data_IF_025014153831
#
_entry.id   IF_025014153831
#
_cell.length_a   1.000
_cell.length_b   1.000
_cell.length_c   1.000
_cell.angle_alpha   90.00
_cell.angle_beta   90.00
_cell.angle_gamma   90.00
#
_symmetry.space_group_name_H-M   'P 1'
#
loop_
_entity.id
_entity.type
_entity.pdbx_description
1 polymer ?
#
# COMPACT_ATOMS: atom_id res chain seq x y z
N UNK A 1 13.87 -21.83 16.73
CA UNK A 1 12.59 -20.77 16.37
C UNK A 1 12.82 -19.66 16.98
N UNK A 2 14.31 -18.92 17.54
CA UNK A 2 14.12 -17.77 18.16
C UNK A 2 14.97 -16.72 17.10
N UNK A 3 15.28 -17.66 15.71
CA UNK A 3 16.21 -16.47 15.03
C UNK A 3 15.20 -15.56 13.06
N UNK A 4 14.10 -16.31 13.55
CA UNK A 4 13.25 -15.20 12.75
C UNK A 4 12.50 -14.35 12.63
N UNK A 5 12.20 -14.20 14.35
CA UNK A 5 11.83 -12.95 14.76
C UNK A 5 12.45 -11.70 14.78
N UNK A 6 13.80 -11.96 14.87
CA UNK A 6 14.84 -10.67 14.43
C UNK A 6 14.78 -10.62 12.74
N UNK A 7 15.08 -11.31 11.98
CA UNK A 7 15.08 -11.36 10.62
C UNK A 7 14.03 -10.40 10.18
N UNK A 8 13.12 -10.16 10.78
CA UNK A 8 11.55 -9.70 10.46
C UNK A 8 11.47 -8.37 10.48
N UNK A 9 12.40 -8.24 11.84
CA UNK A 9 12.18 -6.68 12.49
C UNK A 9 13.23 -5.50 11.49
N UNK A 10 14.31 -6.42 11.24
CA UNK A 10 15.11 -5.79 10.24
C UNK A 10 15.06 -5.27 9.23
N UNK A 11 14.82 -6.82 8.50
CA UNK A 11 13.55 -6.11 7.04
C UNK A 11 12.46 -4.96 7.02
N UNK A 12 11.57 -5.39 7.79
CA UNK A 12 10.98 -3.92 7.68
C UNK A 12 11.53 -2.85 8.49
N UNK A 13 12.18 -2.53 9.28
CA UNK A 13 12.97 -1.09 9.22
C UNK A 13 14.13 -0.51 8.26
N UNK A 14 14.33 -2.29 7.35
CA UNK A 14 15.37 -1.38 6.33
C UNK A 14 15.06 -1.14 5.02
N UNK A 15 13.73 -1.76 4.94
CA UNK A 15 12.59 -1.51 3.77
C UNK A 15 11.94 -0.07 4.13
N UNK A 16 11.72 0.55 5.53
CA UNK A 16 10.99 1.32 5.54
C UNK A 16 12.71 2.68 5.48
N UNK A 17 13.97 2.49 6.02
CA UNK A 17 14.89 3.43 5.24
C UNK A 17 14.96 3.73 3.97
N UNK A 18 14.58 2.20 3.47
CA UNK A 18 14.80 2.75 1.91
C UNK A 18 13.01 3.33 0.89
N UNK A 19 12.19 3.16 1.31
CA UNK A 19 11.44 3.97 1.59
C UNK A 19 11.49 5.23 1.26
N UNK A 20 11.87 5.59 2.64
CA UNK A 20 12.14 7.15 3.14
C UNK A 20 13.42 7.81 1.94
N UNK A 21 14.08 6.86 2.01
CA UNK A 21 15.42 7.30 0.99
C UNK A 21 14.80 7.91 -0.64
N UNK A 22 14.01 6.94 -0.95
CA UNK A 22 13.47 6.98 -2.60
C UNK A 22 12.45 8.08 -2.38
N UNK A 23 11.79 8.34 -1.67
CA UNK A 23 10.77 9.29 -1.33
C UNK A 23 11.24 10.56 -0.83
N UNK A 24 12.75 10.81 -0.52
CA UNK A 24 13.64 12.46 -0.15
C UNK A 24 13.81 12.96 -1.18
N UNK A 25 14.21 12.02 -2.05
CA UNK A 25 14.52 12.34 -3.90
C UNK A 25 13.54 12.92 -4.59
N UNK A 26 12.18 12.06 -3.89
CA UNK A 26 10.71 13.04 -4.89
C UNK A 26 9.91 14.05 -3.80
N UNK A 27 11.04 14.95 -2.76
CA UNK A 27 10.21 16.20 -2.16
C UNK A 27 11.44 16.99 -2.83
N UNK A 28 12.61 16.29 -2.68
CA UNK A 28 13.76 17.35 -3.72
C UNK A 28 13.67 18.22 -4.49
N UNK A 29 13.15 19.08 -5.32
CA UNK A 29 12.89 19.74 -5.97
C UNK A 29 14.62 19.90 -6.08
N UNK A 30 15.03 20.01 -7.37
CA UNK A 30 16.67 20.42 -7.73
C UNK A 30 16.98 22.21 -6.86
N UNK A 31 16.85 22.19 -5.26
CA UNK A 31 17.43 23.59 -4.80
C UNK A 31 18.83 24.39 -6.03
N UNK A 32 18.51 25.49 -5.94
CA UNK A 32 19.43 26.05 -6.81
C UNK A 32 21.39 26.04 -6.03
N UNK A 33 22.18 25.34 -6.71
CA UNK A 33 23.19 25.64 -6.25
C UNK A 33 23.83 26.84 -4.93
N UNK A 34 23.91 27.11 -4.03
CA UNK A 34 24.28 27.55 -3.18
C UNK A 34 24.90 28.30 -3.70
N UNK A 35 25.57 29.82 -4.29
CA UNK A 35 26.86 30.73 -4.37
C UNK A 35 27.58 30.60 -3.38
N UNK A 36 28.57 29.63 -3.58
CA UNK A 36 29.69 29.57 -2.38
C UNK A 36 30.22 31.44 -2.67
N UNK A 37 29.95 31.54 -1.73
CA UNK A 37 30.37 33.39 -1.06
C UNK A 37 32.37 32.88 -0.32
N UNK A 38 33.28 33.26 -0.36
CA UNK A 38 34.68 33.29 0.22
C UNK A 38 34.80 33.79 0.88
N UNK A 39 34.26 33.23 2.25
CA UNK A 39 34.95 33.56 3.30
C UNK A 39 34.42 33.68 4.83
N UNK A 40 35.03 32.17 5.52
CA UNK A 40 34.18 32.03 6.58
C UNK A 40 35.98 30.85 7.24
N UNK A 41 36.49 30.99 8.11
CA UNK A 41 37.55 30.26 8.75
C UNK A 41 36.77 28.85 9.33
N UNK A 42 37.85 27.54 9.59
CA UNK A 42 37.45 26.57 9.46
C UNK A 42 37.82 26.87 11.00
N UNK A 43 36.93 25.61 11.63
CA UNK A 43 37.68 25.01 13.10
C UNK A 43 37.22 23.67 13.42
N UNK A 44 38.37 23.20 13.67
CA UNK A 44 38.58 21.77 13.67
C UNK A 44 37.99 21.14 15.36
N UNK A 45 37.72 19.44 15.03
CA UNK A 45 37.06 19.25 16.95
C UNK A 45 38.24 19.29 17.73
N UNK A 46 37.67 18.97 19.10
CA UNK A 46 38.96 18.52 20.00
C UNK A 46 37.98 17.24 20.97
N UNK A 47 38.45 16.15 20.64
CA UNK A 47 38.52 15.04 21.69
C UNK A 47 39.28 15.52 22.96
N UNK A 48 38.51 14.67 24.11
CA UNK A 48 39.56 13.57 24.55
C UNK A 48 38.55 12.35 25.07
N UNK A 49 38.87 10.97 25.61
CA UNK A 49 39.24 9.72 26.43
C UNK A 49 38.75 9.66 27.21
N UNK A 50 38.44 8.13 27.48
CA UNK A 50 37.79 7.46 28.15
C UNK A 50 39.19 7.40 29.23
N UNK A 51 39.19 6.45 30.42
CA UNK A 51 38.85 4.80 30.72
C UNK A 51 37.95 4.57 32.18
N UNK A 52 37.48 3.48 32.07
CA UNK A 52 37.64 2.21 33.37
C UNK A 52 36.74 1.38 33.69
N UNK A 53 37.21 0.09 33.07
CA UNK A 53 37.21 -1.23 33.27
C UNK A 53 35.60 -1.96 34.22
N UNK A 54 35.26 -2.65 34.10
CA UNK A 54 34.07 -3.80 34.63
C UNK A 54 34.95 -4.33 36.22
N UNK A 55 34.28 -5.29 36.86
CA UNK A 55 33.71 -6.91 36.56
C UNK A 55 32.51 -7.37 36.96
N UNK A 56 31.25 -8.51 36.68
CA UNK A 56 31.80 -9.97 36.18
C UNK A 56 31.09 -9.99 37.86
N UNK A 57 29.63 -10.85 37.95
CA UNK A 57 29.17 -12.23 37.97
C UNK A 57 28.14 -12.92 37.77
N UNK A 58 27.75 -14.08 36.94
CA UNK A 58 26.77 -14.94 37.44
C UNK A 58 26.06 -14.88 38.09
N UNK A 59 24.73 -15.24 37.74
CA UNK A 59 23.97 -16.98 38.61
C UNK A 59 22.74 -17.37 37.85
N UNK A 60 22.30 -18.52 37.37
CA UNK A 60 21.67 -19.42 37.30
C UNK A 60 21.01 -20.71 37.49
N UNK A 61 20.20 -21.07 37.72
CA UNK A 61 19.06 -21.95 37.66
C UNK A 61 18.16 -22.15 39.27
N UNK A 62 17.04 -22.51 39.24
CA UNK A 62 16.58 -23.98 38.78
C UNK A 62 15.16 -24.32 38.12
N UNK A 63 15.09 -25.68 37.79
CA UNK A 63 14.22 -26.06 37.22
C UNK A 63 12.69 -26.55 37.70
N UNK A 64 11.93 -26.55 36.84
CA UNK A 64 10.77 -27.65 36.76
C UNK A 64 10.07 -28.18 35.55
N UNK A 65 9.59 -29.68 36.29
CA UNK A 65 9.24 -30.96 35.26
C UNK A 65 8.03 -30.81 34.81
N UNK A 66 8.20 -31.48 33.86
CA UNK A 66 6.58 -31.94 33.31
C UNK A 66 7.08 -33.34 32.92
N UNK A 67 6.00 -34.13 32.69
CA UNK A 67 5.74 -35.83 32.54
C UNK A 67 4.89 -35.89 31.44
N UNK A 68 5.75 -36.97 30.12
CA UNK A 68 4.84 -38.56 29.89
C UNK A 68 4.04 -37.95 28.52
N UNK A 69 4.25 -38.89 26.98
CA UNK A 69 4.26 -39.43 26.55
C UNK A 69 2.61 -39.73 26.11
N UNK A 70 1.85 -39.26 24.76
CA UNK A 70 1.71 -40.22 23.78
C UNK A 70 0.25 -40.91 24.09
N UNK A 71 -0.25 -40.97 22.60
CA UNK A 71 0.36 -41.79 21.15
C UNK A 71 -0.59 -41.33 20.12
N UNK A 72 -0.01 -41.76 19.30
CA UNK A 72 0.18 -41.76 17.42
C UNK A 72 -0.68 -42.58 17.12
N UNK A 73 -1.81 -42.41 16.24
CA UNK A 73 -2.62 -43.16 14.90
C UNK A 73 -3.02 -42.27 13.69
N UNK A 74 -2.93 -42.62 12.96
CA UNK A 74 -2.18 -43.72 12.07
C UNK A 74 -2.48 -43.04 10.66
N UNK A 75 -1.88 -43.47 9.59
CA UNK A 75 -1.94 -43.31 8.05
C UNK A 75 -2.76 -44.29 7.28
N UNK A 76 -3.86 -44.59 6.50
CA UNK A 76 -3.49 -45.06 4.95
C UNK A 76 -3.61 -44.27 4.40
N UNK A 77 -3.23 -44.20 2.80
CA UNK A 77 -2.92 -44.87 1.39
C UNK A 77 -3.87 -44.69 0.40
N UNK A 78 -3.29 -44.67 -0.61
CA UNK A 78 -3.91 -44.50 -2.13
C UNK A 78 -4.72 -44.92 -3.01
N UNK A 79 -5.37 -44.91 -3.60
CA UNK A 79 -6.08 -45.34 -5.05
C UNK A 79 -7.76 -44.87 -5.49
N UNK A 80 -8.39 -44.69 -6.13
CA UNK A 80 -7.93 -44.75 -7.98
C UNK A 80 -9.27 -44.17 -8.97
N UNK A 81 -8.74 -43.59 -10.01
CA UNK A 81 -9.61 -43.69 -10.85
C UNK A 81 -11.00 -44.54 -11.45
N UNK A 82 -11.80 -44.20 -11.87
CA UNK A 82 -12.12 -44.37 -13.36
C UNK A 82 -12.46 -43.64 -14.08
N UNK A 83 -11.72 -42.58 -15.46
CA UNK A 83 -12.18 -42.27 -16.35
C UNK A 83 -13.56 -43.16 -16.74
N UNK A 84 -14.91 -42.47 -17.56
CA UNK A 84 -14.78 -42.74 -19.43
C UNK A 84 -15.04 -41.13 -20.16
N UNK A 85 -14.18 -41.02 -21.51
CA UNK A 85 -13.95 -41.44 -22.49
C UNK A 85 -15.47 -40.85 -23.41
N UNK A 86 -14.87 -39.85 -24.23
CA UNK A 86 -15.76 -39.67 -25.33
C UNK A 86 -15.90 -38.48 -26.17
N UNK A 87 -14.89 -39.12 -27.14
CA UNK A 87 -13.74 -38.09 -28.39
C UNK A 87 -15.07 -38.24 -29.31
N UNK A 88 -15.05 -36.83 -29.81
CA UNK A 88 -14.61 -36.84 -31.87
C UNK A 88 -14.00 -35.48 -32.09
N UNK A 89 -12.70 -35.70 -32.41
CA UNK A 89 -12.37 -34.31 -33.27
C UNK A 89 -13.12 -34.54 -34.51
N UNK A 90 -12.80 -33.02 -35.26
CA UNK A 90 -12.86 -32.80 -36.57
C UNK A 90 -12.89 -31.24 -36.77
N UNK A 91 -11.41 -31.12 -37.42
CA UNK A 91 -10.87 -30.13 -38.29
C UNK A 91 -9.79 -30.72 -39.40
N UNK A 92 -9.54 -30.27 -40.54
CA UNK A 92 -9.58 -28.55 -41.25
C UNK A 92 -10.57 -28.99 -42.90
N UNK A 93 -11.05 -28.26 -43.31
CA UNK A 93 -11.16 -27.76 -44.67
C UNK A 93 -10.38 -26.25 -45.41
N UNK A 94 -9.69 -26.30 -46.26
CA UNK A 94 -9.00 -25.45 -46.55
C UNK A 94 -10.16 -24.87 -48.27
N UNK A 95 -9.63 -23.94 -48.64
CA UNK A 95 -10.14 -23.19 -50.01
C UNK A 95 -9.78 -21.60 -50.44
N UNK A 96 -8.99 -22.26 -51.76
CA UNK A 96 -8.65 -20.84 -52.67
C UNK A 96 -9.43 -20.71 -53.69
N UNK A 97 -8.91 -19.66 -54.58
CA UNK A 97 -9.56 -18.64 -54.78
C UNK A 97 -10.60 -18.60 -56.14
N UNK A 98 -11.49 -17.37 -56.17
CA UNK A 98 -11.86 -17.16 -58.08
C UNK A 98 -11.20 -15.99 -58.46
N UNK A 99 -10.79 -16.00 -59.79
CA UNK A 99 -10.35 -14.75 -60.42
C UNK A 99 -11.05 -13.85 -60.84
N UNK A 100 -10.33 -12.90 -61.09
CA UNK A 100 -10.47 -11.14 -61.77
C UNK A 100 -11.95 -11.17 -62.53
N UNK A 101 -12.61 -10.18 -62.37
CA UNK A 101 -13.50 -9.36 -63.93
C UNK A 101 -12.91 -7.54 -63.57
N UNK A 102 -12.75 -7.89 -64.84
CA UNK A 102 -11.97 -5.89 -64.80
C UNK A 102 -13.22 -5.05 -65.47
N UNK A 103 -13.11 -3.31 -64.55
CA UNK A 103 -13.24 -2.15 -64.85
C UNK A 103 -14.85 -2.20 -65.49
N UNK A 104 -15.04 -0.94 -65.22
CA UNK A 104 -14.40 0.43 -65.16
C UNK A 104 -14.30 1.35 -63.75
N UNK A 105 -13.38 2.16 -63.44
CA UNK A 105 -13.38 3.75 -62.69
C UNK A 105 -14.41 4.76 -63.08
N UNK A 106 -14.76 4.87 -62.18
CA UNK A 106 -15.47 6.41 -61.37
C UNK A 106 -14.76 6.96 -60.26
N UNK A 107 -14.61 8.10 -60.36
CA UNK A 107 -13.77 8.94 -58.80
C UNK A 107 -14.65 8.36 -57.87
N UNK A 108 -14.13 7.43 -56.78
CA UNK A 108 -14.84 7.88 -55.24
C UNK A 108 -13.77 9.41 -54.48
N UNK A 109 -14.77 10.48 -54.64
CA UNK A 109 -14.45 10.99 -53.93
C UNK A 109 -13.82 10.87 -52.46
N UNK A 110 -12.92 10.60 -51.86
CA UNK A 110 -12.19 10.56 -50.93
C UNK A 110 -12.75 11.60 -49.67
N UNK A 111 -13.80 10.93 -48.56
CA UNK A 111 -13.87 11.90 -47.44
C UNK A 111 -12.90 12.45 -46.95
N UNK A 112 -12.43 14.06 -46.36
CA UNK A 112 -11.48 14.33 -45.88
C UNK A 112 -11.26 13.40 -44.49
N UNK A 113 -9.99 12.84 -44.43
CA UNK A 113 -9.50 12.62 -43.34
C UNK A 113 -9.76 13.23 -42.66
N UNK A 114 -10.72 13.10 -41.89
CA UNK A 114 -11.05 13.71 -40.31
C UNK A 114 -10.04 13.31 -39.45
N UNK A 115 -8.78 14.17 -39.37
CA UNK A 115 -7.60 13.93 -38.35
C UNK A 115 -8.68 14.07 -36.97
N UNK A 116 -8.44 13.08 -36.39
CA UNK A 116 -9.20 13.09 -34.88
C UNK A 116 -8.77 14.13 -34.14
N UNK A 117 -9.84 14.85 -34.11
CA UNK A 117 -9.47 16.27 -33.60
C UNK A 117 -9.58 15.95 -31.87
N UNK A 118 -9.17 15.00 -31.43
CA UNK A 118 -9.24 14.35 -29.94
C UNK A 118 -7.72 15.22 -29.73
N UNK A 119 -8.10 16.70 -29.29
CA UNK A 119 -6.97 17.14 -28.52
C UNK A 119 -6.55 16.39 -26.89
N UNK A 120 -5.70 15.16 -27.31
CA UNK A 120 -5.51 14.43 -26.03
C UNK A 120 -4.68 15.79 -25.00
N UNK A 121 -5.96 15.90 -24.10
CA UNK A 121 -5.89 16.73 -23.06
C UNK A 121 -4.38 16.38 -22.05
N UNK A 122 -3.42 17.03 -22.43
CA UNK A 122 -2.16 17.37 -21.08
C UNK A 122 -2.43 17.77 -20.08
N UNK A 123 -2.50 16.73 -19.25
CA UNK A 123 -2.40 17.22 -18.02
C UNK A 123 -0.97 17.62 -17.13
N UNK A 124 -0.61 18.88 -16.41
CA UNK A 124 0.25 19.06 -15.44
C UNK A 124 0.16 18.74 -14.00
N UNK A 125 1.38 18.27 -13.36
CA UNK A 125 1.06 18.50 -12.01
C UNK A 125 1.59 19.31 -11.22
N UNK A 126 1.30 19.68 -10.25
CA UNK A 126 0.16 18.93 -9.31
C UNK A 126 -1.52 19.33 -10.54
N UNK A 127 -2.14 18.11 -10.66
CA UNK A 127 -3.26 18.28 -11.10
C UNK A 127 -4.59 18.21 -9.89
N UNK A 128 -5.49 18.54 -10.14
CA UNK A 128 -7.13 18.63 -9.15
C UNK A 128 -7.54 18.17 -10.32
N UNK A 129 -8.45 16.38 -9.42
CA UNK A 129 -9.49 15.76 -10.49
C UNK A 129 -10.94 16.77 -9.76
N UNK A 130 -11.30 17.09 -11.11
CA UNK A 130 -12.30 17.52 -11.02
C UNK A 130 -13.59 16.75 -10.21
N UNK A 131 -14.54 17.68 -9.60
CA UNK A 131 -15.48 17.11 -9.05
C UNK A 131 -15.13 16.19 -7.51
N UNK A 132 -13.76 15.92 -6.89
CA UNK A 132 -13.39 15.40 -5.63
C UNK A 132 -13.01 15.53 -4.49
N UNK A 133 -11.97 16.64 -5.03
CA UNK A 133 -11.45 17.23 -4.09
C UNK A 133 -10.28 16.83 -3.69
N UNK A 134 -9.30 15.77 -4.85
CA UNK A 134 -8.28 15.11 -5.14
C UNK A 134 -7.32 15.84 -5.73
N UNK A 135 -6.03 16.07 -5.29
CA UNK A 135 -4.71 16.46 -5.78
C UNK A 135 -3.94 15.54 -6.40
N UNK A 136 -3.50 15.46 -7.14
CA UNK A 136 -2.71 14.32 -7.45
C UNK A 136 -1.13 15.20 -7.71
N UNK A 137 -0.55 15.49 -6.53
CA UNK A 137 0.75 16.54 -6.62
C UNK A 137 1.76 15.61 -7.13
N UNK A 138 2.34 14.37 -7.31
CA UNK A 138 3.58 13.56 -8.30
C UNK A 138 2.94 12.50 -8.88
N UNK A 139 3.64 12.31 -9.49
CA UNK A 139 3.70 11.11 -10.13
C UNK A 139 5.18 10.46 -9.85
N UNK A 140 6.03 9.56 -9.31
CA UNK A 140 7.70 9.13 -9.84
C UNK A 140 7.57 7.59 -9.46
N UNK A 141 9.11 6.93 -9.69
CA UNK A 141 9.09 6.01 -9.55
C UNK A 141 9.46 6.11 -7.61
N UNK A 142 9.24 4.51 -7.71
CA UNK A 142 8.97 4.12 -6.13
C UNK A 142 9.77 2.40 -5.73
N UNK A 143 10.80 2.74 -5.25
CA UNK A 143 11.22 1.28 -4.61
C UNK A 143 11.16 1.19 -3.33
N UNK A 144 10.88 -0.19 -2.97
CA UNK A 144 10.95 -0.49 -1.59
C UNK A 144 9.67 -1.81 -1.61
N UNK A 145 8.77 -1.69 -0.66
CA UNK A 145 7.75 -2.68 -0.16
C UNK A 145 6.42 -2.79 -1.08
N UNK A 146 5.77 -3.44 -1.70
CA UNK A 146 4.51 -3.06 -2.17
C UNK A 146 3.99 -3.53 -1.56
N UNK A 147 3.05 -2.39 -1.28
CA UNK A 147 1.93 -2.33 -0.11
C UNK A 147 0.29 -2.60 -0.87
N UNK A 148 0.51 -2.75 -1.48
CA UNK A 148 -0.99 -2.93 -2.52
C UNK A 148 -1.50 -3.75 -2.25
N UNK A 149 -1.17 -5.13 -2.12
CA UNK A 149 -1.89 -6.69 -2.03
C UNK A 149 -1.24 -7.38 -0.74
N UNK A 150 -0.49 -6.78 0.10
CA UNK A 150 0.22 -7.09 1.56
C UNK A 150 0.91 -8.32 1.40
N UNK A 151 1.34 -8.55 0.24
CA UNK A 151 2.54 -9.23 0.07
C UNK A 151 4.14 -8.99 0.53
N UNK A 152 4.17 -7.82 0.67
CA UNK A 152 5.51 -7.77 1.87
C UNK A 152 6.57 -7.41 0.35
N UNK A 153 6.22 -7.81 -1.11
CA UNK A 153 6.96 -8.10 -2.31
C UNK A 153 8.09 -6.60 -2.53
N UNK A 154 9.42 -6.77 -1.88
CA UNK A 154 10.34 -5.64 -3.11
C UNK A 154 10.38 -5.74 -4.44
N UNK A 155 10.32 -4.46 -4.35
CA UNK A 155 9.83 -3.84 -5.62
C UNK A 155 10.86 -2.96 -5.71
N UNK A 156 10.81 -2.77 -7.13
CA UNK A 156 12.23 -1.13 -7.51
C UNK A 156 11.17 -0.44 -8.96
N UNK A 157 11.28 0.77 -8.89
CA UNK A 157 11.03 1.62 -10.27
C UNK A 157 9.84 1.69 -10.39
N UNK A 158 8.45 1.24 -9.58
CA UNK A 158 6.96 1.06 -9.82
C UNK A 158 6.43 2.61 -9.71
N UNK A 159 5.58 2.95 -10.78
CA UNK A 159 4.93 4.38 -10.77
C UNK A 159 4.48 4.16 -9.39
N UNK A 160 4.35 5.19 -8.71
CA UNK A 160 3.52 5.46 -7.24
C UNK A 160 3.12 6.83 -7.38
N UNK A 161 2.23 7.34 -6.92
CA UNK A 161 1.47 8.30 -7.08
C UNK A 161 0.96 9.00 -5.55
N UNK A 162 1.56 10.81 -5.27
CA UNK A 162 1.34 11.44 -4.75
C UNK A 162 -0.20 11.87 -3.92
N UNK A 163 -1.19 11.34 -3.70
CA UNK A 163 -2.28 12.20 -3.66
C UNK A 163 -2.36 12.87 -2.55
N UNK A 164 -3.11 13.95 -2.52
CA UNK A 164 -3.62 14.83 -1.29
C UNK A 164 -4.80 15.02 -0.95
N UNK A 165 -5.76 14.82 -0.12
CA UNK A 165 -7.23 14.88 -0.38
C UNK A 165 -7.83 16.57 0.44
N UNK A 166 -7.80 17.66 -0.33
CA UNK A 166 -7.81 18.86 0.23
C UNK A 166 -9.35 19.39 0.54
N UNK A 167 -10.18 18.00 0.21
CA UNK A 167 -11.42 18.76 0.81
C UNK A 167 -11.68 18.43 2.31
N UNK A 168 -12.43 19.11 2.84
CA UNK A 168 -13.02 18.91 4.42
C UNK A 168 -13.73 17.92 4.44
N UNK A 169 -13.88 16.42 3.91
CA UNK A 169 -14.48 15.24 4.41
C UNK A 169 -13.25 14.47 4.28
N UNK A 170 -13.49 13.27 4.66
CA UNK A 170 -12.89 11.99 4.67
C UNK A 170 -13.11 11.06 3.32
N UNK A 171 -12.11 10.44 2.41
CA UNK A 171 -12.44 9.73 1.56
C UNK A 171 -12.34 8.29 1.85
N UNK A 172 -13.36 7.55 1.80
CA UNK A 172 -13.74 6.43 2.42
C UNK A 172 -12.92 5.32 1.42
N UNK A 173 -12.92 5.64 -0.04
CA UNK A 173 -12.74 4.95 -0.91
C UNK A 173 -12.37 5.94 -2.55
N UNK A 174 -11.11 5.76 -3.09
CA UNK A 174 -10.60 6.55 -4.34
C UNK A 174 -10.35 5.39 -4.91
N UNK A 175 -10.67 5.22 -6.58
CA UNK A 175 -9.82 4.38 -7.83
C UNK A 175 -9.76 5.61 -8.19
N UNK A 176 -8.12 5.57 -9.15
CA UNK A 176 -7.86 6.69 -10.04
C UNK A 176 -7.24 5.84 -10.92
N UNK A 177 -7.57 6.82 -12.13
CA UNK A 177 -6.81 6.37 -13.51
C UNK A 177 -6.17 7.37 -14.30
N UNK A 178 -4.77 7.34 -14.77
CA UNK A 178 -4.18 8.14 -15.25
C UNK A 178 -3.39 7.94 -16.61
N UNK A 179 -3.46 8.72 -17.39
CA UNK A 179 -3.00 8.22 -18.91
C UNK A 179 -2.20 9.13 -19.08
N UNK A 180 -1.17 7.61 -19.35
CA UNK A 180 0.37 7.82 -18.84
C UNK A 180 1.21 7.18 -20.46
N UNK A 181 1.24 8.12 -21.02
CA UNK A 181 1.89 7.98 -22.39
C UNK A 181 0.41 7.26 -23.16
N UNK A 182 0.41 5.98 -23.78
CA UNK A 182 -0.03 5.69 -24.31
C UNK A 182 -1.05 4.02 -23.51
N UNK A 183 -0.47 4.08 -22.22
CA UNK A 183 -0.85 3.29 -21.05
C UNK A 183 -1.89 3.73 -19.89
N UNK A 184 -2.75 3.07 -19.18
CA UNK A 184 -3.59 3.14 -18.15
C UNK A 184 -3.31 2.92 -16.92
N UNK A 185 -2.50 3.66 -16.08
CA UNK A 185 -2.43 3.50 -15.05
C UNK A 185 -3.10 3.50 -14.18
N UNK A 186 -3.49 2.36 -12.89
CA UNK A 186 -4.53 2.66 -12.15
C UNK A 186 -4.06 2.79 -10.55
N UNK A 187 -5.02 3.59 -9.34
CA UNK A 187 -4.10 3.24 -8.18
C UNK A 187 -5.44 3.57 -7.24
N UNK A 188 -5.30 2.78 -6.11
CA UNK A 188 -6.51 2.36 -5.22
C UNK A 188 -6.12 3.53 -3.82
N UNK A 189 -7.07 3.92 -3.31
CA UNK A 189 -6.83 4.10 -1.81
C UNK A 189 -7.70 4.32 -1.37
N UNK A 190 -7.99 4.21 0.04
CA UNK A 190 -9.14 4.17 0.98
C UNK A 190 -8.36 4.88 2.24
N UNK A 191 -9.69 5.19 3.40
CA UNK A 191 -9.36 5.69 4.44
C UNK A 191 -8.50 7.01 4.54
N UNK A 192 -8.56 7.83 3.53
CA UNK A 192 -7.75 9.02 3.54
C UNK A 192 -8.19 10.32 4.14
N UNK A 193 -8.21 10.99 5.91
CA UNK A 193 -8.60 11.74 6.34
C UNK A 193 -8.60 13.08 5.51
N UNK A 194 -9.16 14.15 5.82
CA UNK A 194 -9.61 15.27 5.25
C UNK A 194 -8.04 16.27 5.72
N UNK A 195 -7.65 16.93 4.30
CA UNK A 195 -6.32 17.03 4.47
C UNK A 195 -4.49 16.39 4.51
N UNK A 196 -5.02 15.67 4.03
CA UNK A 196 -3.93 14.03 4.37
C UNK A 196 -3.53 13.76 3.09
N UNK A 197 -2.13 13.93 2.81
CA UNK A 197 -1.45 12.86 1.77
C UNK A 197 -1.62 11.33 2.24
N UNK A 198 -1.86 10.65 0.83
CA UNK A 198 -0.96 9.12 0.75
C UNK A 198 -0.27 9.21 -0.29
N UNK A 199 0.58 8.41 -0.62
CA UNK A 199 1.13 7.98 -1.38
C UNK A 199 0.77 5.94 -1.69
N UNK A 200 0.52 6.02 -2.90
CA UNK A 200 -0.01 4.83 -3.55
C UNK A 200 0.53 4.25 -4.58
N UNK A 201 0.97 2.57 -4.90
CA UNK A 201 1.47 2.43 -5.95
C UNK A 201 0.57 1.89 -7.06
N UNK A 202 1.03 2.20 -8.49
CA UNK A 202 0.21 1.39 -9.31
C UNK A 202 -0.04 0.19 -9.01
N UNK A 203 -1.19 -0.30 -9.63
CA UNK A 203 -1.80 -1.78 -8.73
C UNK A 203 -1.18 -2.58 -9.73
N UNK A 204 -0.49 -2.67 -11.01
CA UNK A 204 -0.37 -3.75 -11.52
C UNK A 204 1.31 -3.43 -11.66
N UNK A 205 1.92 -3.14 -10.47
CA UNK A 205 3.35 -2.67 -10.31
C UNK A 205 3.60 -2.17 -11.93
N UNK A 206 3.24 -1.59 -12.71
CA UNK A 206 3.75 -0.89 -14.04
C UNK A 206 5.09 0.06 -13.60
N UNK A 207 5.96 0.03 -14.24
CA UNK A 207 7.15 0.60 -13.77
C UNK A 207 7.34 2.28 -14.18
N UNK A 208 7.34 3.21 -13.68
CA UNK A 208 7.40 4.40 -13.89
C UNK A 208 8.16 4.99 -15.04
N UNK A 209 7.75 5.87 -15.95
CA UNK A 209 8.44 6.41 -17.01
C UNK A 209 8.18 7.77 -17.05
N UNK A 210 9.08 8.71 -17.45
CA UNK A 210 8.57 10.30 -18.15
C UNK A 210 8.18 9.78 -18.67
N UNK A 211 7.26 10.13 -18.95
CA UNK A 211 5.93 10.51 -20.24
C UNK A 211 5.03 11.25 -19.68
N UNK A 212 4.10 11.74 -21.35
CA UNK A 212 3.26 13.04 -21.35
C UNK A 212 2.06 12.16 -20.42
N UNK A 213 1.61 13.24 -19.34
CA UNK A 213 0.22 12.99 -18.62
C UNK A 213 -1.10 13.00 -19.46
N UNK A 214 -1.80 12.36 -19.80
CA UNK A 214 -3.44 12.58 -20.39
C UNK A 214 -4.31 13.08 -19.20
N UNK A 215 -5.50 12.63 -19.44
CA UNK A 215 -6.88 12.18 -18.73
C UNK A 215 -6.62 11.65 -17.25
N UNK A 216 -7.37 12.20 -15.90
CA UNK A 216 -7.46 12.15 -14.75
C UNK A 216 -8.27 11.66 -14.23
N UNK A 217 -8.99 10.66 -13.30
CA UNK A 217 -10.05 10.42 -13.42
C UNK A 217 -10.46 9.66 -11.94
N UNK A 218 -10.82 9.83 -11.25
CA UNK A 218 -11.09 9.16 -9.73
C UNK A 218 -12.88 8.63 -9.91
N UNK A 219 -13.07 7.59 -9.42
CA UNK A 219 -14.49 7.04 -8.73
C UNK A 219 -14.25 7.40 -6.96
N UNK A 220 -14.73 8.37 -6.51
CA UNK A 220 -14.62 8.59 -4.93
C UNK A 220 -15.73 8.44 -4.44
N UNK A 221 -16.36 7.60 -2.87
CA UNK A 221 -16.99 7.60 -1.83
C UNK A 221 -16.31 8.49 -1.04
N UNK A 222 -17.11 8.98 -0.28
CA UNK A 222 -16.53 10.12 0.61
C UNK A 222 -17.55 9.80 2.31
N UNK A 223 -17.33 10.31 3.25
CA UNK A 223 -17.56 10.12 4.58
C UNK A 223 -16.98 11.74 5.14
N UNK A 224 -18.59 12.14 6.01
CA UNK A 224 -18.27 13.16 7.02
C UNK A 224 -16.74 12.86 7.39
N UNK A 225 -16.38 12.20 7.86
CA UNK A 225 -15.28 11.96 9.35
C UNK A 225 -14.83 10.45 8.81
N UNK A 226 -13.79 9.85 9.38
CA UNK A 226 -12.86 8.71 9.40
C UNK A 226 -13.83 8.59 11.02
N UNK A 227 -14.53 7.10 11.69
CA UNK A 227 -15.37 7.07 12.31
C UNK A 227 -13.95 6.44 13.53
N UNK A 228 -14.16 6.74 14.83
CA UNK A 228 -12.94 6.09 15.43
C UNK A 228 -13.88 5.58 16.82
N UNK A 229 -14.99 5.68 17.05
CA UNK A 229 -16.00 5.24 17.64
C UNK A 229 -15.70 5.25 19.40
N UNK A 230 -14.88 5.98 19.49
CA UNK A 230 -14.22 6.80 20.43
C UNK A 230 -14.77 6.51 22.20
N UNK A 231 -16.24 6.91 21.96
CA UNK A 231 -17.38 6.52 23.13
C UNK A 231 -17.55 5.00 23.55
N UNK A 232 -16.96 4.46 22.69
CA UNK A 232 -17.33 2.67 22.59
C UNK A 232 -16.09 1.43 22.87
N UNK A 233 -14.77 2.50 22.19
CA UNK A 233 -13.68 1.35 21.96
C UNK A 233 -12.56 2.45 22.28
N UNK A 234 -11.71 1.98 23.04
CA UNK A 234 -10.07 2.88 23.13
C UNK A 234 -9.43 1.31 22.71
N UNK A 235 -8.52 2.34 21.51
CA UNK A 235 -7.32 1.71 21.02
C UNK A 235 -5.91 2.36 21.56
N UNK A 236 -5.40 1.69 21.92
CA UNK A 236 -3.78 1.96 23.11
C UNK A 236 -2.79 0.95 21.90
N UNK A 237 -1.68 2.07 21.83
CA UNK A 237 -0.78 1.28 21.41
C UNK A 237 0.50 0.90 22.22
N UNK A 238 1.01 -0.36 22.44
CA UNK A 238 2.22 -0.75 23.19
C UNK A 238 3.58 -0.74 23.21
N UNK A 239 4.14 -0.47 22.08
CA UNK A 239 4.93 -0.80 21.60
C UNK A 239 5.07 -1.38 20.61
N UNK A 240 6.17 -1.86 19.66
CA UNK A 240 6.29 -2.73 18.54
C UNK A 240 4.84 -3.17 17.77
N UNK A 241 4.61 -4.23 17.69
CA UNK A 241 3.55 -4.42 16.57
C UNK A 241 1.93 -4.81 17.34
N UNK A 242 2.00 -4.72 18.32
CA UNK A 242 0.64 -4.90 19.39
C UNK A 242 -0.08 -4.11 19.47
N UNK A 243 -1.16 -3.73 19.59
CA UNK A 243 -2.59 -3.14 20.14
C UNK A 243 -3.17 -3.94 21.02
N UNK A 244 -3.48 -3.12 21.91
CA UNK A 244 -5.04 -3.25 22.66
C UNK A 244 -6.28 -2.43 22.58
N UNK A 245 -7.21 -3.07 22.41
CA UNK A 245 -8.53 -2.79 22.19
C UNK A 245 -9.32 -3.03 23.04
N UNK A 246 -9.98 -2.16 23.79
CA UNK A 246 -10.44 -1.92 25.01
C UNK A 246 -12.29 -1.68 24.88
N UNK A 247 -13.39 -2.33 25.16
CA UNK A 247 -14.61 -2.02 25.13
C UNK A 247 -14.43 -1.03 26.57
N UNK A 248 -15.20 0.03 25.85
CA UNK A 248 -15.57 1.20 27.54
C UNK A 248 -17.35 1.17 27.62
N UNK A 249 -17.61 0.05 27.10
CA UNK A 249 -19.80 0.25 27.45
C UNK A 249 -19.94 -0.67 28.09
N UNK A 250 -21.23 -0.76 28.83
CA UNK A 250 -21.84 -1.96 29.64
C UNK A 250 -22.26 -2.83 28.77
N UNK A 251 -22.36 -3.05 27.73
CA UNK A 251 -22.69 -4.44 26.87
C UNK A 251 -21.17 -4.99 26.23
N UNK A 252 -21.58 -6.39 25.49
CA UNK A 252 -20.95 -6.66 24.87
C UNK A 252 -20.95 -6.11 23.33
N UNK A 253 -19.65 -6.45 22.64
CA UNK A 253 -20.03 -5.45 21.42
C UNK A 253 -19.22 -6.74 20.29
N UNK A 254 -20.13 -6.94 19.40
CA UNK A 254 -20.22 -8.20 18.36
C UNK A 254 -19.20 -8.28 17.69
N UNK A 255 -18.79 -7.10 16.94
CA UNK A 255 -17.43 -7.25 16.20
C UNK A 255 -16.54 -5.56 15.89
N UNK A 256 -15.69 -5.48 16.59
CA UNK A 256 -14.53 -3.99 16.10
C UNK A 256 -13.86 -4.48 15.12
N UNK A 257 -14.04 -3.47 14.09
CA UNK A 257 -13.07 -3.63 12.97
C UNK A 257 -11.60 -2.29 13.16
N UNK A 258 -10.57 -2.49 13.08
CA UNK A 258 -9.41 -1.02 13.51
C UNK A 258 -8.92 -1.74 12.12
N UNK A 259 -8.95 -0.05 11.52
CA UNK A 259 -8.62 0.09 10.25
C UNK A 259 -7.14 1.06 10.55
N UNK A 260 -6.08 0.36 10.05
CA UNK A 260 -4.46 1.08 9.97
C UNK A 260 -3.64 1.64 8.52
N UNK A 261 -2.84 1.83 8.70
CA UNK A 261 -2.11 2.69 7.40
C UNK A 261 -0.37 2.46 8.09
N UNK A 262 0.33 2.26 7.18
CA UNK A 262 1.49 2.90 7.21
C UNK A 262 1.55 4.89 7.16
N UNK A 263 2.65 4.96 8.39
CA UNK A 263 2.17 6.63 8.62
C UNK A 263 3.95 6.87 7.99
N UNK A 264 5.00 7.65 7.25
CA UNK A 264 5.92 8.78 7.62
C UNK A 264 5.43 9.63 8.00
N UNK A 265 6.21 10.05 9.10
CA UNK A 265 6.50 11.43 10.20
C UNK A 265 6.73 12.16 9.69
N UNK A 266 8.12 12.24 9.04
CA UNK A 266 8.87 13.05 8.15
C UNK A 266 7.93 13.75 7.21
N UNK A 267 7.48 12.68 6.65
CA UNK A 267 6.38 13.68 5.43
C UNK A 267 5.10 13.62 5.59
N UNK A 268 5.08 13.43 6.71
CA UNK A 268 3.25 13.93 6.70
C UNK A 268 2.67 13.04 6.03
N UNK A 269 2.79 11.74 5.54
CA UNK A 269 1.90 10.99 4.69
C UNK A 269 1.26 9.76 5.28
N UNK A 270 0.25 9.06 4.67
CA UNK A 270 0.13 7.78 5.20
C UNK A 270 0.92 7.17 3.50
N UNK A 271 0.60 5.91 3.68
CA UNK A 271 1.71 5.29 2.34
C UNK A 271 1.02 3.35 2.45
N UNK A 272 0.89 3.66 1.13
CA UNK A 272 0.26 2.32 1.03
C UNK A 272 -1.32 2.91 0.52
N UNK A 273 -2.20 1.92 -0.68
CA UNK A 273 -3.43 2.41 -1.05
C UNK A 273 -4.77 2.21 -0.49
N UNK A 274 -5.50 0.91 -0.11
CA UNK A 274 -6.06 0.69 1.24
C UNK A 274 -5.48 -0.13 2.04
N UNK A 275 -6.41 0.60 3.07
CA UNK A 275 -6.23 0.69 4.93
C UNK A 275 -6.11 -1.28 5.17
N UNK A 276 -5.41 -1.88 6.00
CA UNK A 276 -5.17 -2.75 6.44
C UNK A 276 -6.39 -2.36 7.43
N UNK A 277 -7.15 -3.98 7.94
CA UNK A 277 -8.01 -3.78 8.97
C UNK A 277 -7.71 -5.42 9.72
N UNK A 278 -7.68 -4.88 11.22
CA UNK A 278 -7.86 -6.38 12.17
C UNK A 278 -9.23 -6.47 12.73
N UNK A 279 -10.09 -7.19 13.04
CA UNK A 279 -10.85 -7.36 13.61
C UNK A 279 -10.52 -8.21 14.66
N UNK A 280 -11.72 -7.49 15.82
CA UNK A 280 -12.01 -8.33 17.37
C UNK A 280 -13.63 -9.42 17.34
N UNK A 281 -13.66 -9.76 17.60
CA UNK A 281 -15.43 -10.11 17.90
C UNK A 281 -15.54 -10.89 19.37
N UNK A 282 -17.09 -10.42 19.76
CA UNK A 282 -17.25 -10.80 21.07
C UNK A 282 -16.43 -10.28 22.02
N UNK A 283 -16.33 -8.89 21.94
CA UNK A 283 -15.62 -7.98 22.75
C UNK A 283 -16.03 -7.66 23.97
N UNK A 284 -16.37 -8.37 25.26
CA UNK A 284 -17.26 -8.37 26.28
C UNK A 284 -17.00 -7.28 27.13
N UNK A 285 -18.37 -6.83 27.82
CA UNK A 285 -18.11 -5.36 28.29
C UNK A 285 -17.09 -5.09 29.46
N UNK A 286 -16.47 -3.82 29.51
CA UNK A 286 -15.17 -2.99 30.24
C UNK A 286 -13.95 -4.48 29.36
N UNK A 287 -13.82 -5.42 28.54
CA UNK A 287 -12.66 -6.07 28.39
C UNK A 287 -11.66 -5.37 27.49
N UNK A 288 -10.67 -5.90 27.82
CA UNK A 288 -9.56 -5.81 26.86
C UNK A 288 -8.99 -6.59 26.11
N UNK A 289 -8.53 -6.76 24.97
CA UNK A 289 -7.97 -7.92 24.09
C UNK A 289 -6.72 -7.15 23.39
N UNK A 290 -5.28 -7.81 23.72
CA UNK A 290 -4.42 -7.50 23.28
C UNK A 290 -4.45 -8.32 21.35
N UNK A 291 -4.32 -7.37 20.70
CA UNK A 291 -4.40 -7.83 19.06
C UNK A 291 -2.91 -7.84 18.39
N UNK A 292 -2.45 -8.38 17.87
CA UNK A 292 -1.40 -7.76 16.83
C UNK A 292 -1.29 -8.29 15.55
N UNK A 293 -2.20 -6.91 14.95
CA UNK A 293 -2.44 -6.88 13.15
C UNK A 293 -1.01 -7.09 12.25
N UNK A 294 -1.53 -7.40 11.57
CA UNK A 294 -0.46 -7.86 10.37
C UNK A 294 0.03 -6.63 9.69
N UNK A 295 1.36 -6.08 9.39
CA UNK A 295 1.83 -5.22 8.85
C UNK A 295 1.67 -3.44 9.89
N UNK A 296 1.27 -4.07 10.75
CA UNK A 296 1.42 -2.99 11.95
C UNK A 296 2.77 -2.70 12.43
N UNK A 297 3.33 -1.82 12.72
CA UNK A 297 4.21 -1.63 13.54
C UNK A 297 4.30 -0.02 14.10
N UNK A 298 4.04 0.37 15.44
CA UNK A 298 3.95 1.36 16.35
C UNK A 298 5.21 2.45 15.77
N UNK A 299 5.10 3.46 15.85
CA UNK A 299 5.83 4.44 15.42
C UNK A 299 6.00 4.56 14.11
N UNK A 300 5.33 3.39 13.23
CA UNK A 300 5.17 3.92 11.58
C UNK A 300 3.77 3.30 10.97
N UNK A 301 2.94 3.50 12.03
CA UNK A 301 1.65 2.85 11.46
C UNK A 301 0.84 4.05 12.04
N UNK A 302 -0.41 4.36 11.52
CA UNK A 302 -1.53 4.86 12.28
C UNK A 302 -2.94 4.24 12.39
N UNK A 303 -3.52 4.30 13.16
CA UNK A 303 -5.03 3.94 12.93
C UNK A 303 -5.69 4.97 12.46
N UNK A 304 -6.61 4.67 11.20
CA UNK A 304 -7.29 5.92 10.83
C UNK A 304 -8.50 5.82 10.95
N UNK A 305 -9.26 4.64 11.30
CA UNK A 305 -10.74 4.45 11.78
C UNK A 305 -10.86 2.73 12.60
N UNK A 306 -11.82 2.80 13.82
CA UNK A 306 -12.26 2.11 14.54
C UNK A 306 -13.68 2.15 14.24
N UNK A 307 -14.46 1.19 13.95
CA UNK A 307 -15.79 0.74 13.64
C UNK A 307 -16.18 -0.37 14.38
N UNK A 308 -17.39 0.02 15.30
CA UNK A 308 -18.13 -1.18 15.78
C UNK A 308 -19.72 -1.84 14.62
N UNK A 309 -19.49 -2.98 14.84
CA UNK A 309 -21.25 -3.68 14.20
C UNK A 309 -21.99 -4.08 14.70
N UNK A 310 -22.94 -4.26 14.53
CA UNK A 310 -23.78 -5.50 15.02
C UNK A 310 -23.76 -6.34 14.54
N UNK A 311 -23.31 -8.07 15.11
CA UNK A 311 -22.70 -8.83 14.51
C UNK A 311 -23.65 -9.24 13.22
N UNK A 312 -23.02 -9.93 12.16
CA UNK A 312 -23.35 -10.19 10.97
C UNK A 312 -23.30 -11.84 11.07
#
# INVERSE_FOLDING_TARGET
MKNKRKIICWAVLGALLLCAAVVLALTRGRDPEPAISPNAPASAPKEPADPTALPVETSRPPESTAPTEMPSTGRPAASTDPEPSGETTIAPEKTEPPQATTAPTSPIEVPPETEPTGGASSISLPYEIPDTGLVVAKVAAYDGIFLEDGSNEEITGVAAMVLTNTADTAVEFAGITLTAGTETWEFRASAIPAGATVVVQEANRTHFRETAYGDCKADVATLPELEMSSDQVEVTEHGGNSLTVTNLTGASIPVVRVFYKYYLEDMDAYVGGIAYTAKVENLEAGASVQITPTHYASGSSRVVMVRTYDGQ
#
